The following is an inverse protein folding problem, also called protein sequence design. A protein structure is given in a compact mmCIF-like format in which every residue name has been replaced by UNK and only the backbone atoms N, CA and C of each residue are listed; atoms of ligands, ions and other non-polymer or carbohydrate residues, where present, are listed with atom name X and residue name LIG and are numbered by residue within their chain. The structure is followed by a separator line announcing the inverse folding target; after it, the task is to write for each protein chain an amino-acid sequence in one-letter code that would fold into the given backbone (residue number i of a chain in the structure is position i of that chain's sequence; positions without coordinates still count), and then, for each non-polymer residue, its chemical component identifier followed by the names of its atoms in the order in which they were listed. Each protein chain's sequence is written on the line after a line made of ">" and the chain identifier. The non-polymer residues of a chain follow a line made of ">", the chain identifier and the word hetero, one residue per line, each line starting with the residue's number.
data_IF_952214217309
#
_entry.id   IF_952214217309
#
_cell.length_a   1.000
_cell.length_b   1.000
_cell.length_c   1.000
_cell.angle_alpha   90.00
_cell.angle_beta   90.00
_cell.angle_gamma   90.00
#
_symmetry.space_group_name_H-M   'P 1'
#
loop_
_entity.id
_entity.type
_entity.pdbx_description
1 polymer ?
#
# COMPACT_ATOMS: atom_id res chain seq x y z
N UNK A 1 15.28 30.56 -9.02
CA UNK A 1 15.67 29.54 -7.71
C UNK A 1 15.57 30.44 -6.39
N UNK A 2 16.25 31.69 -5.77
CA UNK A 2 16.08 31.80 -4.69
C UNK A 2 15.13 31.91 -4.12
N UNK A 3 13.92 32.64 -4.81
CA UNK A 3 12.52 32.62 -4.39
C UNK A 3 11.52 31.60 -4.24
N UNK A 4 12.13 30.27 -5.06
CA UNK A 4 11.30 29.37 -5.29
C UNK A 4 12.37 28.46 -3.65
N UNK A 5 13.04 28.80 -3.35
CA UNK A 5 13.78 28.02 -2.16
C UNK A 5 12.92 29.16 -0.76
N UNK A 6 13.10 30.28 -0.92
CA UNK A 6 12.27 30.51 0.52
C UNK A 6 10.76 30.80 0.61
N UNK A 7 9.94 30.16 -0.97
CA UNK A 7 8.53 29.32 -0.67
C UNK A 7 8.63 28.27 -0.30
N UNK A 8 9.18 27.26 -0.65
CA UNK A 8 9.48 26.00 -0.28
C UNK A 8 9.82 25.80 1.32
N UNK A 9 10.57 26.98 2.36
CA UNK A 9 10.97 26.93 3.25
C UNK A 9 9.74 27.23 4.19
N UNK A 10 9.19 28.33 3.66
CA UNK A 10 8.04 28.53 4.48
C UNK A 10 6.94 27.81 4.41
N UNK A 11 6.68 27.27 3.00
CA UNK A 11 5.65 26.19 3.50
C UNK A 11 5.79 25.21 4.22
N UNK A 12 7.46 24.39 4.06
CA UNK A 12 7.47 23.26 4.97
C UNK A 12 7.61 24.40 7.01
N UNK A 13 7.61 25.48 6.69
CA UNK A 13 7.34 26.06 8.23
C UNK A 13 5.89 25.94 8.45
N UNK A 14 5.28 26.19 7.52
CA UNK A 14 3.84 26.24 7.45
C UNK A 14 2.94 24.89 7.74
N UNK A 15 3.62 23.97 7.20
CA UNK A 15 3.18 22.76 7.30
C UNK A 15 3.73 21.98 8.55
N UNK A 16 4.38 22.53 9.64
CA UNK A 16 5.13 22.18 10.52
C UNK A 16 4.45 22.92 11.78
N UNK A 17 4.16 24.38 11.59
CA UNK A 17 2.65 24.84 12.04
C UNK A 17 1.54 24.40 12.04
N UNK A 18 1.00 24.19 11.09
CA UNK A 18 -0.53 23.90 11.63
C UNK A 18 -1.14 22.87 11.68
N UNK A 19 0.26 22.01 12.08
CA UNK A 19 -0.04 20.45 12.41
C UNK A 19 -1.02 20.12 13.31
N UNK A 20 -1.53 20.98 14.45
CA UNK A 20 -2.68 20.82 15.32
C UNK A 20 -3.58 21.86 15.00
N UNK A 21 -3.50 22.66 14.78
CA UNK A 21 -4.93 23.58 14.43
C UNK A 21 -6.20 23.77 13.09
N UNK A 22 -5.60 22.72 12.32
CA UNK A 22 -6.22 22.82 11.10
C UNK A 22 -5.72 21.36 9.98
N UNK A 23 -6.59 20.73 9.82
CA UNK A 23 -5.99 19.42 9.18
C UNK A 23 -6.36 19.73 7.25
N UNK A 24 -7.37 20.92 7.42
CA UNK A 24 -7.67 21.35 6.03
C UNK A 24 -6.38 21.70 5.15
N UNK A 25 -6.04 22.96 6.35
CA UNK A 25 -4.58 23.52 5.76
C UNK A 25 -3.93 23.29 5.31
N UNK A 26 -3.15 22.15 6.34
CA UNK A 26 -2.25 21.59 6.01
C UNK A 26 -2.03 20.18 5.08
N UNK A 27 -3.14 19.38 4.92
CA UNK A 27 -3.33 18.82 3.73
C UNK A 27 -3.31 19.55 2.19
N UNK A 28 -3.72 20.45 2.33
CA UNK A 28 -3.43 22.24 1.39
C UNK A 28 -2.03 22.73 1.07
N UNK A 29 -1.59 22.56 2.81
CA UNK A 29 -0.01 22.78 2.34
C UNK A 29 0.76 21.92 1.71
N UNK A 30 0.60 20.46 2.22
CA UNK A 30 1.12 19.51 1.38
C UNK A 30 0.79 19.03 -0.13
N UNK A 31 0.00 19.80 -0.39
CA UNK A 31 -0.37 19.63 -1.53
C UNK A 31 0.05 20.95 -2.22
N UNK A 32 0.15 21.61 -2.01
CA UNK A 32 0.92 22.85 -2.55
C UNK A 32 2.47 22.57 -3.08
N UNK A 33 3.05 22.04 -1.62
CA UNK A 33 4.75 21.28 -1.72
C UNK A 33 4.74 20.29 -2.53
N UNK A 34 3.75 19.59 -2.63
CA UNK A 34 3.97 18.29 -3.57
C UNK A 34 4.07 19.28 -5.29
N UNK A 35 3.07 20.11 -5.19
CA UNK A 35 3.42 20.51 -6.96
C UNK A 35 4.77 21.38 -6.91
N UNK A 36 5.04 21.85 -5.81
CA UNK A 36 6.52 22.90 -6.16
C UNK A 36 7.65 21.69 -6.75
N UNK A 37 7.85 20.41 -5.82
CA UNK A 37 8.62 19.51 -5.30
C UNK A 37 8.39 18.65 -6.78
N UNK A 38 7.34 18.64 -7.25
CA UNK A 38 7.33 18.08 -8.55
C UNK A 38 7.75 19.09 -9.65
N UNK A 39 7.27 20.37 -9.32
CA UNK A 39 7.74 21.28 -10.33
C UNK A 39 9.65 20.89 -10.50
N UNK A 40 9.91 21.00 -9.56
CA UNK A 40 11.69 21.13 -9.59
C UNK A 40 12.01 19.78 -10.40
N UNK A 41 11.32 18.66 -9.82
CA UNK A 41 11.75 17.05 -10.74
C UNK A 41 11.86 17.92 -12.56
N UNK A 42 10.54 18.23 -12.39
CA UNK A 42 10.38 18.25 -13.71
C UNK A 42 11.32 19.03 -14.64
N UNK A 43 11.91 20.44 -14.22
CA UNK A 43 12.64 21.39 -14.17
C UNK A 43 14.18 20.82 -14.27
N UNK A 44 14.04 19.46 -13.84
CA UNK A 44 15.51 19.29 -13.46
C UNK A 44 16.75 19.94 -12.43
N UNK A 45 15.86 20.38 -11.53
CA UNK A 45 16.31 21.56 -9.72
C UNK A 45 16.22 20.29 -9.56
N UNK A 46 17.45 20.16 -8.66
CA UNK A 46 18.04 19.28 -7.20
C UNK A 46 16.99 19.72 -6.46
N UNK A 47 16.31 18.40 -5.84
CA UNK A 47 15.33 18.33 -5.14
C UNK A 47 16.10 19.19 -3.54
N UNK A 48 14.85 19.60 -2.78
CA UNK A 48 15.49 20.33 -1.37
C UNK A 48 16.25 19.31 -0.58
N UNK A 49 17.18 19.20 -0.38
CA UNK A 49 18.11 18.38 0.77
C UNK A 49 17.29 18.45 1.85
N UNK A 50 17.17 19.53 2.29
CA UNK A 50 15.80 20.30 3.71
C UNK A 50 14.48 19.13 3.88
N UNK A 51 14.59 19.31 2.51
CA UNK A 51 12.70 17.84 2.45
C UNK A 51 13.16 16.73 2.62
N UNK A 52 14.36 16.71 2.25
CA UNK A 52 14.43 15.17 1.98
C UNK A 52 14.90 14.47 3.39
N UNK A 53 16.04 15.21 3.66
CA UNK A 53 16.53 14.75 5.60
C UNK A 53 15.15 15.42 6.00
N UNK A 54 14.52 15.93 6.10
CA UNK A 54 13.18 16.11 7.23
C UNK A 54 11.88 14.82 6.66
N UNK A 55 11.86 14.02 5.84
CA UNK A 55 11.38 13.07 5.54
C UNK A 55 12.14 11.86 6.02
N UNK A 56 13.36 11.72 5.70
CA UNK A 56 14.34 10.56 6.25
C UNK A 56 13.71 10.62 7.72
N UNK A 57 14.52 11.71 8.22
CA UNK A 57 13.99 11.86 9.71
C UNK A 57 12.87 11.29 10.66
N UNK A 58 11.39 11.73 10.31
CA UNK A 58 10.01 11.72 10.45
C UNK A 58 9.39 10.29 9.83
N UNK A 59 10.33 9.74 8.77
CA UNK A 59 10.05 8.14 8.22
C UNK A 59 10.62 7.22 9.12
N UNK A 60 12.11 7.86 9.62
CA UNK A 60 12.62 6.63 10.62
C UNK A 60 12.02 6.74 12.04
N UNK A 61 11.53 8.02 12.80
CA UNK A 61 11.18 8.20 13.86
C UNK A 61 9.52 7.44 13.86
N UNK A 62 9.03 6.26 13.36
CA UNK A 62 7.76 6.46 13.27
C UNK A 62 6.40 6.03 14.29
N UNK A 63 7.02 5.61 15.40
CA UNK A 63 6.30 6.03 16.41
C UNK A 63 5.32 7.18 17.12
N UNK A 64 5.94 8.66 16.84
CA UNK A 64 6.02 9.77 17.66
C UNK A 64 5.24 10.98 16.91
N UNK A 65 5.76 11.40 15.91
CA UNK A 65 4.76 12.23 15.02
C UNK A 65 4.09 12.66 13.88
N UNK A 66 3.39 13.15 14.19
CA UNK A 66 2.26 13.38 12.84
C UNK A 66 2.77 13.61 11.59
N UNK A 67 4.15 14.17 11.61
CA UNK A 67 5.39 14.34 10.63
C UNK A 67 5.19 13.54 9.55
N UNK A 68 5.37 11.98 10.03
CA UNK A 68 5.24 11.02 8.80
C UNK A 68 4.23 10.86 7.80
N UNK A 69 2.51 11.31 8.42
CA UNK A 69 1.48 11.15 7.51
C UNK A 69 1.68 12.52 6.44
N UNK A 70 2.08 13.55 6.85
CA UNK A 70 2.40 14.47 6.50
C UNK A 70 3.68 14.33 4.95
N UNK A 71 4.37 13.69 5.54
CA UNK A 71 5.75 13.07 4.32
C UNK A 71 5.14 11.90 3.55
N UNK A 72 4.51 10.50 4.30
CA UNK A 72 3.42 10.14 3.09
C UNK A 72 2.48 10.78 2.20
N UNK A 73 1.63 11.77 2.24
CA UNK A 73 1.19 12.33 2.02
C UNK A 73 1.86 13.19 0.38
N UNK A 74 2.63 14.18 0.72
CA UNK A 74 3.31 14.81 -0.10
C UNK A 74 3.93 14.17 -0.69
N UNK A 75 4.52 12.96 -0.46
CA UNK A 75 5.30 12.20 -1.20
C UNK A 75 4.41 11.07 -2.45
N UNK A 76 3.12 10.65 -1.80
CA UNK A 76 1.52 10.32 -2.60
C UNK A 76 1.54 11.34 -3.74
N UNK A 77 1.58 12.22 -3.29
CA UNK A 77 0.32 13.26 -4.42
C UNK A 77 1.82 13.95 -5.26
N UNK A 78 3.13 14.18 -4.96
CA UNK A 78 4.34 13.70 -6.23
C UNK A 78 4.24 12.87 -7.20
N UNK A 79 4.22 11.14 -6.29
CA UNK A 79 3.53 10.74 -7.63
C UNK A 79 2.57 10.16 -8.29
N UNK A 80 1.39 11.01 -8.08
CA UNK A 80 0.29 10.93 -8.77
C UNK A 80 0.64 12.07 -9.45
N UNK A 81 1.09 13.48 -9.29
CA UNK A 81 1.09 14.09 -10.85
C UNK A 81 2.07 13.89 -11.18
N UNK A 82 3.30 12.93 -11.21
CA UNK A 82 3.85 12.04 -12.29
C UNK A 82 2.94 11.57 -13.00
N UNK A 83 2.43 10.67 -12.76
CA UNK A 83 1.39 9.85 -13.53
C UNK A 83 -0.05 10.84 -14.50
N UNK A 84 -0.23 11.95 -13.84
CA UNK A 84 -1.00 12.68 -14.56
C UNK A 84 -0.32 13.62 -15.75
N UNK A 85 1.08 13.79 -15.46
CA UNK A 85 1.30 13.79 -16.46
C UNK A 85 1.42 13.66 -18.00
N UNK A 86 1.39 13.93 -19.04
CA UNK A 86 1.32 13.51 -20.57
C UNK A 86 3.23 13.65 -20.99
N UNK A 87 4.05 14.21 -20.36
CA UNK A 87 5.43 14.14 -20.99
C UNK A 87 6.04 12.76 -21.02
N UNK A 88 6.89 12.88 -22.02
CA UNK A 88 7.57 11.16 -22.32
C UNK A 88 8.70 11.12 -21.29
N UNK A 89 8.85 12.07 -20.45
CA UNK A 89 10.14 12.35 -19.70
C UNK A 89 9.66 11.63 -18.17
N UNK A 90 8.28 11.16 -18.11
CA UNK A 90 8.08 10.85 -16.66
C UNK A 90 8.65 9.68 -15.86
N UNK A 91 9.01 8.38 -16.80
CA UNK A 91 10.12 7.44 -16.28
C UNK A 91 11.22 7.96 -15.20
N UNK A 92 11.99 9.20 -16.09
CA UNK A 92 13.34 9.65 -15.82
C UNK A 92 13.24 10.60 -14.39
N UNK A 93 11.84 11.37 -14.47
CA UNK A 93 11.19 12.21 -13.57
C UNK A 93 11.24 11.20 -12.22
N UNK A 94 10.45 10.38 -12.32
CA UNK A 94 9.96 9.28 -11.35
C UNK A 94 11.60 8.65 -10.67
N UNK A 95 12.40 8.19 -11.43
CA UNK A 95 13.86 7.50 -11.60
C UNK A 95 14.78 8.45 -10.30
N UNK A 96 14.86 9.59 -10.72
CA UNK A 96 15.05 10.84 -9.99
C UNK A 96 14.85 11.05 -8.93
N UNK A 97 13.44 11.01 -8.84
CA UNK A 97 12.48 11.20 -7.68
C UNK A 97 12.93 9.94 -6.69
N UNK A 98 12.96 8.66 -6.95
CA UNK A 98 12.87 7.15 -6.27
C UNK A 98 14.25 7.20 -5.98
N UNK A 99 15.36 7.64 -6.58
CA UNK A 99 16.76 7.61 -6.08
C UNK A 99 17.08 7.96 -5.04
N UNK A 100 16.40 9.46 -4.20
CA UNK A 100 16.97 9.84 -3.21
C UNK A 100 15.65 9.02 -2.07
N UNK A 101 14.58 8.23 -2.00
CA UNK A 101 14.01 7.60 -0.98
C UNK A 101 13.66 6.14 -1.14
N UNK A 102 14.58 5.73 -2.22
CA UNK A 102 14.23 4.00 -2.05
C UNK A 102 15.11 3.41 -0.63
N UNK A 103 16.12 4.01 -0.17
CA UNK A 103 16.05 3.40 1.24
C UNK A 103 15.66 4.16 2.07
N UNK A 104 14.91 5.06 2.29
CA UNK A 104 13.98 5.69 3.18
C UNK A 104 12.54 4.74 2.85
N UNK A 105 12.71 4.52 2.15
CA UNK A 105 11.02 3.74 2.17
C UNK A 105 11.24 2.13 2.51
N UNK A 106 12.34 1.90 2.19
CA UNK A 106 12.74 0.63 2.70
C UNK A 106 13.20 0.15 4.34
N UNK A 107 14.16 1.49 5.22
CA UNK A 107 13.80 1.50 6.43
C UNK A 107 12.57 1.91 7.35
N UNK A 108 11.42 2.54 6.20
CA UNK A 108 10.25 3.01 6.65
C UNK A 108 9.78 2.01 6.72
N UNK A 109 9.57 1.02 5.93
CA UNK A 109 8.40 -0.77 5.99
C UNK A 109 8.74 -1.22 6.29
N UNK A 110 10.64 -1.48 7.17
CA UNK A 110 10.97 -2.39 8.10
C UNK A 110 10.74 -2.11 9.75
N UNK A 111 11.19 -0.87 9.44
CA UNK A 111 10.12 0.42 10.90
C UNK A 111 8.71 -0.07 11.20
N UNK A 112 8.02 0.03 10.23
CA UNK A 112 6.44 -0.20 10.49
C UNK A 112 5.98 -0.91 10.81
N UNK A 113 6.89 -2.58 10.08
CA UNK A 113 6.06 -3.63 10.64
C UNK A 113 7.19 -4.39 11.60
N UNK A 114 7.91 -4.15 12.20
CA UNK A 114 8.67 -4.50 13.36
C UNK A 114 7.93 -4.07 14.14
N UNK A 115 7.27 -2.96 14.62
CA UNK A 115 6.23 -2.58 15.94
C UNK A 115 5.48 -3.44 16.26
N UNK A 116 5.49 -4.22 17.29
CA UNK A 116 4.68 -5.18 17.92
C UNK A 116 3.41 -4.34 18.37
N UNK A 117 2.23 -4.43 17.47
CA UNK A 117 1.31 -3.34 17.86
C UNK A 117 0.22 -4.03 19.39
N UNK A 118 0.75 -4.68 20.08
CA UNK A 118 0.12 -5.14 21.59
C UNK A 118 0.06 -4.13 22.25
N UNK A 119 1.01 -3.00 22.19
CA UNK A 119 1.30 -1.99 23.15
C UNK A 119 1.51 -0.69 22.88
N UNK A 120 0.98 -0.42 22.14
CA UNK A 120 0.28 0.78 21.49
C UNK A 120 -0.29 1.60 21.79
N UNK A 121 0.04 2.85 22.58
CA UNK A 121 -1.28 3.82 23.42
C UNK A 121 -1.70 4.74 22.21
N UNK A 122 -1.99 4.75 20.88
CA UNK A 122 -2.41 5.51 20.30
C UNK A 122 -2.55 4.61 18.40
N UNK A 123 -3.22 3.29 18.64
CA UNK A 123 -3.64 2.80 17.62
C UNK A 123 -4.37 3.68 16.02
N UNK A 124 -4.91 4.84 16.59
CA UNK A 124 -5.44 5.51 15.57
C UNK A 124 -4.51 6.31 14.78
N UNK A 125 -3.09 6.66 15.19
CA UNK A 125 -2.10 7.18 14.66
C UNK A 125 -1.55 5.96 13.51
N UNK A 126 -1.12 5.26 14.37
CA UNK A 126 -0.40 3.89 13.33
C UNK A 126 -1.29 3.55 12.25
N UNK A 127 -3.13 3.07 12.69
CA UNK A 127 -3.68 3.02 11.60
C UNK A 127 -3.96 4.22 10.47
N UNK A 128 -3.61 5.62 10.48
CA UNK A 128 -3.38 6.51 9.59
C UNK A 128 -2.30 6.12 9.13
N UNK A 129 -1.54 6.21 9.57
CA UNK A 129 0.47 6.03 9.19
C UNK A 129 0.38 5.07 7.92
N UNK A 130 -0.47 3.90 8.39
CA UNK A 130 -0.34 2.46 7.72
C UNK A 130 -1.69 2.70 6.11
N UNK A 131 -2.65 3.48 6.76
CA UNK A 131 -3.51 4.00 5.37
C UNK A 131 -2.77 5.05 4.29
N UNK A 132 -2.07 5.85 4.76
CA UNK A 132 -1.47 6.56 4.11
C UNK A 132 -0.21 5.80 3.02
N UNK A 133 0.58 5.07 3.61
CA UNK A 133 1.69 4.19 3.28
C UNK A 133 0.95 3.07 2.54
N UNK A 134 0.07 2.17 2.65
CA UNK A 134 -1.01 1.53 1.77
C UNK A 134 -1.46 2.20 0.23
N UNK A 135 -1.69 3.68 0.52
CA UNK A 135 -2.16 4.60 -0.86
C UNK A 135 -0.69 4.62 -1.56
N UNK A 136 0.47 4.77 -0.80
CA UNK A 136 1.95 5.15 -1.36
C UNK A 136 2.52 3.76 -1.69
N UNK A 137 2.39 3.05 -1.47
CA UNK A 137 2.83 1.30 -1.63
C UNK A 137 2.02 1.24 -3.07
N UNK A 138 0.57 1.51 -3.10
CA UNK A 138 -0.30 0.88 -4.60
C UNK A 138 0.63 1.72 -5.69
N UNK A 139 0.96 3.21 -5.59
CA UNK A 139 1.49 4.03 -6.62
C UNK A 139 3.04 3.37 -6.84
N UNK A 140 3.97 2.71 -5.84
CA UNK A 140 4.91 2.69 -6.10
C UNK A 140 4.93 1.20 -7.09
N UNK A 141 3.87 0.24 -6.38
CA UNK A 141 4.19 -1.07 -7.48
C UNK A 141 3.22 -1.11 -8.78
N UNK A 142 2.16 0.03 -8.70
CA UNK A 142 1.74 0.77 -10.16
C UNK A 142 2.76 1.55 -11.15
N UNK A 143 3.72 2.12 -10.14
CA UNK A 143 4.71 2.76 -11.29
C UNK A 143 5.60 1.63 -11.72
N UNK A 144 6.04 1.09 -10.89
CA UNK A 144 6.66 -0.31 -11.64
C UNK A 144 6.62 -1.10 -12.75
N UNK A 145 4.72 -1.52 -12.47
CA UNK A 145 4.22 -2.00 -13.66
C UNK A 145 4.04 -1.37 -14.72
N UNK A 146 3.95 -0.20 -14.43
CA UNK A 146 3.70 0.97 -15.94
C UNK A 146 5.08 1.72 -16.45
N UNK A 147 5.82 2.16 -15.82
CA UNK A 147 7.19 2.95 -15.82
C UNK A 147 8.01 1.58 -16.19
N UNK A 148 8.14 0.30 -15.73
CA UNK A 148 9.13 -0.34 -15.87
C UNK A 148 10.50 -0.14 -14.96
N UNK A 149 9.88 0.58 -13.97
CA UNK A 149 11.34 0.62 -12.64
C UNK A 149 11.22 -0.35 -11.88
N UNK A 150 12.54 -0.75 -11.14
CA UNK A 150 12.83 -1.44 -10.25
C UNK A 150 13.29 -1.10 -9.29
N UNK A 151 13.88 -0.36 -8.22
CA UNK A 151 14.03 0.23 -7.46
C UNK A 151 13.41 -0.86 -6.09
N UNK A 152 14.18 -0.91 -5.14
CA UNK A 152 13.74 -1.76 -3.82
C UNK A 152 12.38 -1.28 -3.18
N UNK A 153 12.14 0.08 -3.18
CA UNK A 153 10.92 0.43 -2.60
C UNK A 153 9.73 -0.17 -3.01
N UNK A 154 10.18 -0.29 -4.65
CA UNK A 154 8.43 -0.94 -5.39
C UNK A 154 8.38 -1.75 -5.41
N UNK A 155 10.00 -2.73 -5.16
CA UNK A 155 9.63 -4.30 -4.73
C UNK A 155 9.61 -5.12 -3.47
N UNK A 156 9.07 -3.84 -2.28
CA UNK A 156 9.31 -4.41 -0.94
C UNK A 156 8.66 -5.05 -0.52
N UNK A 157 6.76 -4.84 -0.91
CA UNK A 157 5.64 -6.31 -1.00
C UNK A 157 6.46 -7.43 -0.78
N UNK A 158 6.98 -7.76 -2.21
CA UNK A 158 7.28 -9.01 -2.77
C UNK A 158 8.47 -9.43 -2.06
N UNK A 159 9.23 -8.50 -1.59
CA UNK A 159 10.70 -8.94 -1.25
C UNK A 159 10.24 -9.37 0.75
N UNK A 160 9.08 -9.16 0.96
CA UNK A 160 9.07 -9.13 2.44
C UNK A 160 7.56 -8.99 2.39
N UNK A 161 6.64 -10.21 2.01
CA UNK A 161 5.23 -10.46 2.08
C UNK A 161 4.35 -10.41 3.35
N UNK A 162 5.54 -11.50 3.83
CA UNK A 162 4.91 -11.67 5.12
C UNK A 162 4.45 -10.52 6.16
N UNK A 163 5.27 -9.30 6.44
CA UNK A 163 4.92 -8.04 7.33
C UNK A 163 3.56 -7.72 6.54
N UNK A 164 3.18 -7.64 5.57
CA UNK A 164 1.83 -6.92 4.89
C UNK A 164 0.57 -8.35 5.52
N UNK A 165 1.29 -9.39 4.96
CA UNK A 165 -0.39 -10.47 5.71
C UNK A 165 -0.45 -10.52 7.26
N UNK A 166 1.19 -10.42 8.11
CA UNK A 166 0.58 -10.25 9.38
C UNK A 166 -0.65 -8.58 9.68
N UNK A 167 -0.65 -7.76 9.08
CA UNK A 167 -1.26 -6.76 9.43
C UNK A 167 -2.89 -7.62 9.42
N UNK A 168 -3.31 -8.61 8.78
CA UNK A 168 -5.09 -9.18 8.74
C UNK A 168 -4.79 -9.09 10.14
N UNK A 169 -3.72 -9.84 11.14
CA UNK A 169 -3.67 -10.66 12.51
C UNK A 169 -3.60 -9.69 13.49
N UNK A 170 -3.13 -8.60 12.63
CA UNK A 170 -3.36 -7.19 14.48
C UNK A 170 -4.92 -7.15 14.77
N UNK A 171 -4.92 -6.67 16.24
CA UNK A 171 -6.08 -6.04 16.88
C UNK A 171 -6.42 -4.93 16.07
N UNK A 172 -6.21 -4.40 15.19
CA UNK A 172 -7.16 -3.17 14.52
C UNK A 172 -8.26 -3.49 13.46
N UNK A 173 -8.85 -2.51 13.29
CA UNK A 173 -10.33 -2.17 12.86
C UNK A 173 -10.12 -2.90 11.54
N UNK A 174 -11.31 -3.32 11.38
CA UNK A 174 -11.79 -4.26 9.88
C UNK A 174 -11.53 -3.38 8.75
N UNK A 175 -11.71 -2.37 8.86
CA UNK A 175 -11.67 -1.51 7.50
C UNK A 175 -10.28 -1.53 7.39
N UNK A 176 -9.04 -1.59 7.79
CA UNK A 176 -8.12 -1.78 7.32
C UNK A 176 -7.37 -3.10 7.13
N UNK A 177 -7.88 -4.18 7.46
CA UNK A 177 -8.00 -5.59 6.84
C UNK A 177 -8.20 -5.81 5.77
N UNK A 178 -9.42 -5.26 5.67
CA UNK A 178 -10.46 -5.00 3.96
C UNK A 178 -9.46 -4.18 3.24
N UNK A 179 -8.39 -3.22 3.47
CA UNK A 179 -7.45 -2.53 2.37
C UNK A 179 -6.75 -3.22 2.19
N UNK A 180 -6.06 -4.21 2.93
CA UNK A 180 -4.88 -5.13 2.77
C UNK A 180 -5.19 -5.98 1.99
N UNK A 181 -6.45 -6.58 1.69
CA UNK A 181 -6.98 -7.78 1.25
C UNK A 181 -7.28 -7.38 -0.22
N UNK A 182 -7.85 -6.20 -0.38
CA UNK A 182 -7.89 -5.56 -1.55
C UNK A 182 -6.87 -5.08 -2.51
N UNK A 183 -5.77 -4.76 -1.85
CA UNK A 183 -4.61 -4.46 -2.13
C UNK A 183 -4.03 -5.74 -2.65
N UNK A 184 -3.73 -6.62 -1.66
CA UNK A 184 -3.11 -8.08 -2.04
C UNK A 184 -3.54 -8.77 -3.56
N UNK A 185 -4.88 -8.49 -3.40
CA UNK A 185 -5.88 -9.10 -4.74
C UNK A 185 -5.58 -7.74 -5.75
N UNK A 186 -5.77 -6.69 -5.52
CA UNK A 186 -5.37 -6.05 -6.87
C UNK A 186 -3.69 -6.33 -7.40
N UNK A 187 -2.66 -6.54 -6.49
CA UNK A 187 -1.41 -6.98 -6.87
C UNK A 187 -1.19 -7.99 -7.83
N UNK A 188 -1.54 -9.69 -6.84
CA UNK A 188 -1.94 -10.96 -7.80
C UNK A 188 -2.50 -11.35 -8.86
N UNK A 189 -3.82 -9.95 -9.15
CA UNK A 189 -3.78 -9.67 -10.40
C UNK A 189 -3.32 -8.98 -11.32
N UNK A 190 -2.16 -8.47 -11.38
CA UNK A 190 -1.44 -7.02 -11.87
C UNK A 190 -2.40 -6.27 -12.30
N UNK A 191 -3.40 -5.39 -11.40
CA UNK A 191 -4.73 -4.39 -11.73
C UNK A 191 -3.88 -3.11 -10.78
N UNK A 192 -2.83 -3.49 -10.16
CA UNK A 192 -2.46 -2.11 -9.14
C UNK A 192 -1.53 -0.70 -10.09
N UNK A 193 -2.98 0.05 -9.44
CA UNK A 193 -2.73 1.63 -10.44
C UNK A 193 -3.52 1.65 -11.89
N UNK A 194 -4.92 0.67 -11.95
CA UNK A 194 -6.04 0.55 -13.00
C UNK A 194 -6.31 1.82 -13.29
N UNK A 195 -7.10 2.47 -11.94
CA UNK A 195 -7.81 3.85 -11.61
C UNK A 195 -7.01 5.03 -11.65
N UNK A 196 -5.70 4.57 -12.36
CA UNK A 196 -4.53 5.90 -12.18
C UNK A 196 -4.43 6.74 -13.71
N UNK A 197 -4.43 5.39 -14.58
CA UNK A 197 -4.10 5.13 -16.18
C UNK A 197 -5.49 5.64 -16.60
N UNK A 198 -6.05 6.81 -17.14
CA UNK A 198 -7.35 7.08 -17.73
C UNK A 198 -7.48 6.52 -19.37
N UNK A 199 -6.25 5.63 -19.70
CA UNK A 199 -6.09 4.82 -20.92
C UNK A 199 -5.84 3.69 -20.92
N UNK A 200 -6.19 2.64 -22.15
CA UNK A 200 -6.51 1.33 -22.45
C UNK A 200 -6.14 0.46 -21.62
N UNK A 201 -6.29 -0.29 -20.96
CA UNK A 201 -5.99 -1.34 -20.23
C UNK A 201 -4.75 -2.34 -20.71
N UNK A 202 -3.65 -2.15 -20.07
CA UNK A 202 -2.38 -2.67 -20.44
C UNK A 202 -2.69 -3.91 -21.09
N UNK A 203 -2.53 -4.00 -22.29
CA UNK A 203 -2.65 -5.39 -23.40
C UNK A 203 -1.85 -6.05 -22.67
N UNK A 204 -1.64 -7.55 -22.34
CA UNK A 204 -1.40 -8.36 -21.92
C UNK A 204 0.33 -8.23 -22.17
N UNK A 205 1.06 -7.24 -21.39
CA UNK A 205 2.17 -7.25 -21.29
C UNK A 205 3.20 -8.30 -20.89
N UNK A 206 4.46 -8.47 -22.32
CA UNK A 206 5.19 -9.76 -21.94
C UNK A 206 5.69 -10.39 -21.12
N UNK A 207 5.64 -11.20 -20.59
CA UNK A 207 6.00 -11.26 -18.75
C UNK A 207 7.56 -10.73 -18.98
N UNK A 208 7.35 -9.69 -18.02
CA UNK A 208 8.60 -9.43 -17.30
C UNK A 208 9.21 -10.18 -16.17
N UNK A 209 10.39 -11.07 -16.67
CA UNK A 209 10.38 -11.87 -15.50
C UNK A 209 10.53 -11.73 -14.13
N UNK A 210 11.19 -10.32 -14.04
CA UNK A 210 11.13 -9.75 -12.47
C UNK A 210 10.06 -9.70 -12.02
N UNK A 211 8.82 -8.99 -12.56
CA UNK A 211 7.47 -9.14 -12.48
C UNK A 211 7.20 -11.12 -11.48
N UNK A 212 6.65 -11.82 -12.55
CA UNK A 212 7.19 -13.34 -12.45
C UNK A 212 7.55 -13.73 -11.02
N UNK A 213 9.00 -13.74 -10.65
CA UNK A 213 9.50 -14.12 -9.92
C UNK A 213 8.85 -13.54 -8.47
N UNK A 214 8.38 -12.19 -8.55
CA UNK A 214 8.18 -11.23 -7.24
C UNK A 214 6.84 -11.91 -7.40
N UNK A 215 5.88 -11.98 -7.90
CA UNK A 215 4.72 -12.62 -8.08
C UNK A 215 4.72 -13.97 -7.34
N UNK A 216 5.54 -15.18 -7.73
CA UNK A 216 5.44 -16.28 -7.43
C UNK A 216 5.85 -15.76 -5.51
N UNK A 217 6.90 -15.06 -5.40
CA UNK A 217 6.72 -14.85 -3.86
C UNK A 217 5.89 -14.46 -3.02
N UNK A 218 4.90 -13.68 -3.55
CA UNK A 218 3.94 -13.33 -2.82
C UNK A 218 2.71 -14.23 -2.88
N UNK A 219 2.53 -15.10 -3.67
CA UNK A 219 1.53 -16.10 -3.96
C UNK A 219 2.05 -17.44 -3.22
N UNK A 220 3.55 -17.41 -2.89
CA UNK A 220 3.86 -18.58 -1.64
C UNK A 220 3.61 -18.33 0.08
N UNK A 221 3.95 -16.87 0.14
CA UNK A 221 3.87 -16.05 1.20
C UNK A 221 2.30 -16.26 1.64
N UNK A 222 1.50 -15.85 0.85
CA UNK A 222 0.00 -16.04 1.15
C UNK A 222 -0.74 -17.58 1.09
N UNK A 223 0.24 -18.19 0.68
CA UNK A 223 -0.31 -19.78 0.71
C UNK A 223 0.05 -20.32 1.94
N UNK A 224 1.31 -19.99 1.96
CA UNK A 224 1.73 -19.75 3.71
C UNK A 224 1.04 -19.67 4.96
N UNK A 225 0.75 -18.61 4.36
CA UNK A 225 0.19 -17.54 5.66
C UNK A 225 -1.36 -18.42 5.85
N UNK A 226 -2.23 -18.73 4.88
CA UNK A 226 -3.44 -19.37 5.03
C UNK A 226 -3.83 -20.56 5.31
N UNK A 227 -2.16 -21.10 5.13
CA UNK A 227 -1.56 -22.82 5.99
C UNK A 227 -1.45 -22.22 7.46
N UNK A 228 -0.79 -21.19 8.05
CA UNK A 228 -0.69 -21.18 9.49
C UNK A 228 -2.38 -20.51 10.27
N UNK A 229 -3.19 -20.66 8.97
CA UNK A 229 -4.97 -19.82 9.79
C UNK A 229 -4.90 -18.46 9.79
N UNK A 230 -4.30 -17.84 8.53
CA UNK A 230 -4.98 -16.46 8.65
C UNK A 230 -6.47 -16.40 8.30
N UNK A 231 -7.14 -17.58 7.45
CA UNK A 231 -8.60 -16.94 7.11
C UNK A 231 -9.33 -17.51 8.66
N UNK A 232 -8.76 -18.15 9.52
CA UNK A 232 -9.33 -18.22 10.65
C UNK A 232 -9.09 -16.89 11.45
N UNK A 233 -8.28 -15.64 11.34
CA UNK A 233 -8.34 -14.47 11.82
C UNK A 233 -9.28 -13.48 10.94
N UNK A 234 -9.58 -13.63 9.90
CA UNK A 234 -10.37 -12.84 9.24
C UNK A 234 -11.94 -12.79 9.82
N UNK A 235 -12.15 -11.22 9.98
CA UNK A 235 -13.74 -11.18 11.05
C UNK A 235 -13.91 -11.01 9.28
N UNK A 236 -15.23 -11.94 8.98
CA UNK A 236 -16.05 -11.32 7.64
C UNK A 236 -17.51 -10.86 8.28
N UNK A 237 -17.81 -10.14 9.46
CA UNK A 237 -19.23 -9.85 10.00
C UNK A 237 -18.99 -8.33 9.99
N UNK A 238 -20.17 -8.04 9.04
CA UNK A 238 -20.23 -6.10 8.86
C UNK A 238 -20.66 -5.86 10.22
N UNK A 239 -19.51 -4.98 10.66
CA UNK A 239 -20.13 -3.68 11.43
C UNK A 239 -20.82 -2.77 10.91
N UNK A 240 -21.85 -2.38 10.61
CA UNK A 240 -22.36 -1.68 9.53
C UNK A 240 -21.75 -0.30 10.07
N UNK A 241 -20.61 0.21 9.12
CA UNK A 241 -19.78 1.79 8.85
C UNK A 241 -20.93 2.53 8.47
N UNK A 242 -22.36 2.98 8.81
CA UNK A 242 -23.07 4.18 8.44
C UNK A 242 -21.97 5.35 8.17
N UNK A 243 -22.17 5.61 6.75
CA UNK A 243 -21.64 6.69 6.59
C UNK A 243 -22.54 8.00 6.68
N UNK A 244 -22.42 8.99 8.05
CA UNK A 244 -23.85 10.22 8.16
C UNK A 244 -24.30 10.13 9.82
N UNK A 245 -23.34 9.38 10.69
CA UNK A 245 -23.69 9.05 11.97
C UNK A 245 -24.82 9.10 12.22
N UNK A 246 -25.52 7.78 12.83
CA UNK A 246 -26.88 7.68 13.43
C UNK A 246 -27.32 7.47 15.12
N UNK A 247 -27.95 8.29 15.92
CA UNK A 247 -28.01 8.29 17.09
C UNK A 247 -28.92 6.30 17.18
N UNK A 248 -28.01 5.62 18.04
CA UNK A 248 -28.22 4.50 18.19
C UNK A 248 -29.41 4.02 18.51
N UNK A 249 -30.47 4.01 18.11
CA UNK A 249 -31.60 3.72 19.01
C UNK A 249 -31.73 2.20 19.67
N UNK A 250 -31.76 2.66 21.07
CA UNK A 250 -31.91 1.34 22.32
C UNK A 250 -32.83 0.19 21.92
N UNK A 251 -32.41 -1.00 20.72
CA UNK A 251 -33.27 -1.90 20.78
C UNK A 251 -33.10 -2.71 19.08
N UNK A 252 -32.38 -2.47 18.07
CA UNK A 252 -32.73 -2.83 17.31
C UNK A 252 -31.72 -3.81 17.17
N UNK A 253 -31.69 -5.24 17.24
CA UNK A 253 -30.71 -6.14 17.12
C UNK A 253 -29.66 -6.12 15.90
N UNK A 254 -28.44 -5.90 15.64
CA UNK A 254 -27.74 -5.40 14.70
C UNK A 254 -27.43 -6.99 13.89
N UNK A 255 -28.17 -6.95 12.86
CA UNK A 255 -28.26 -8.01 11.77
C UNK A 255 -26.92 -7.36 11.61
N UNK A 256 -25.89 -8.89 11.21
CA UNK A 256 -24.48 -9.04 11.24
C UNK A 256 -24.52 -9.64 9.94
N UNK A 257 -24.63 -9.05 8.91
CA UNK A 257 -24.53 -9.23 7.49
C UNK A 257 -22.84 -9.65 7.41
N UNK A 258 -22.43 -11.06 6.94
CA UNK A 258 -21.72 -11.44 5.91
C UNK A 258 -21.02 -10.04 4.92
N UNK A 259 -19.57 -9.87 5.19
CA UNK A 259 -18.89 -9.30 3.60
C UNK A 259 -18.75 -10.14 2.73
N UNK A 260 -19.83 -10.13 2.03
CA UNK A 260 -19.15 -11.03 0.70
C UNK A 260 -18.80 -10.40 -0.32
N UNK A 261 -18.02 -8.60 -0.48
CA UNK A 261 -17.04 -8.61 -1.14
C UNK A 261 -15.86 -8.60 -0.71
N UNK A 262 -15.33 -8.57 0.76
CA UNK A 262 -13.92 -9.20 1.45
C UNK A 262 -13.78 -10.78 1.16
N UNK A 263 -15.23 -11.65 1.37
CA UNK A 263 -14.97 -13.07 1.08
C UNK A 263 -14.69 -13.35 -0.12
N UNK A 264 -15.12 -12.58 -1.16
CA UNK A 264 -14.76 -12.78 -2.59
C UNK A 264 -13.38 -12.00 -3.10
N UNK A 265 -13.13 -11.22 -2.48
CA UNK A 265 -11.55 -10.86 -2.39
C UNK A 265 -10.68 -11.58 -1.89
N UNK A 266 -10.80 -11.69 -0.55
CA UNK A 266 -10.38 -13.34 -0.03
C UNK A 266 -9.62 -14.34 -1.39
N UNK A 267 -11.17 -14.96 -1.57
CA UNK A 267 -11.10 -15.94 -2.75
C UNK A 267 -10.26 -16.10 -3.15
N UNK A 268 -10.07 -14.95 -4.19
CA UNK A 268 -9.87 -14.81 -5.40
C UNK A 268 -7.94 -14.61 -5.07
N UNK A 269 -7.60 -13.87 -3.95
CA UNK A 269 -6.22 -14.08 -3.71
C UNK A 269 -5.75 -15.33 -3.71
N UNK A 270 -6.66 -16.29 -2.52
CA UNK A 270 -6.14 -17.65 -2.66
C UNK A 270 -5.81 -18.24 -3.85
N UNK A 271 -7.07 -18.29 -4.79
CA UNK A 271 -7.22 -18.93 -6.02
C UNK A 271 -5.90 -18.60 -7.30
N UNK A 272 -6.01 -17.44 -7.49
CA UNK A 272 -4.76 -16.52 -8.14
C UNK A 272 -3.41 -17.03 -7.52
N UNK A 273 -3.06 -17.08 -6.36
CA UNK A 273 -1.86 -17.85 -5.61
C UNK A 273 -1.81 -19.04 -5.69
N UNK A 274 -2.68 -20.28 -5.54
CA UNK A 274 -3.08 -20.84 -6.58
C UNK A 274 -2.28 -21.54 -7.79
N UNK A 275 -3.04 -20.71 -8.67
CA UNK A 275 -2.88 -20.66 -10.38
C UNK A 275 -1.14 -20.30 -10.64
N UNK A 276 -0.81 -19.19 -10.25
CA UNK A 276 0.59 -18.68 -10.05
C UNK A 276 1.30 -19.85 -9.60
N UNK A 277 1.61 -20.29 -8.67
CA UNK A 277 1.96 -21.56 -7.94
C UNK A 277 2.01 -23.06 -9.11
N UNK A 278 0.97 -22.67 -9.19
CA UNK A 278 0.99 -24.35 -10.44
C UNK A 278 1.55 -24.28 -11.60
N UNK A 279 1.26 -22.74 -12.08
CA UNK A 279 2.46 -22.19 -13.57
C UNK A 279 3.38 -22.40 -13.37
N UNK A 280 4.17 -22.16 -12.07
CA UNK A 280 5.33 -22.40 -11.97
C UNK A 280 6.10 -23.89 -11.42
N UNK A 281 5.24 -24.28 -10.99
CA UNK A 281 5.62 -26.09 -10.51
C UNK A 281 6.44 -26.53 -12.21
N UNK A 282 7.68 -26.70 -11.84
CA UNK A 282 8.39 -27.85 -12.46
C UNK A 282 8.58 -28.82 -12.75
N UNK A 283 8.20 -29.71 -11.61
CA UNK A 283 8.35 -31.30 -11.05
C UNK A 283 6.97 -31.45 -10.36
N UNK A 284 7.15 -32.92 -10.38
CA UNK A 284 5.76 -34.21 -9.57
C UNK A 284 6.42 -34.33 -8.55
N UNK A 285 7.92 -34.20 -8.10
CA UNK A 285 8.08 -33.77 -6.80
C UNK A 285 7.23 -32.99 -5.78
N UNK A 286 7.58 -31.95 -6.32
CA UNK A 286 6.59 -30.50 -5.09
C UNK A 286 5.36 -30.13 -5.07
N UNK A 287 4.56 -31.63 -5.86
CA UNK A 287 3.23 -31.99 -5.52
C UNK A 287 2.95 -32.57 -4.43
N UNK A 288 3.84 -33.17 -4.06
CA UNK A 288 3.24 -34.66 -3.01
C UNK A 288 3.85 -33.90 -1.71
N UNK A 289 4.57 -33.17 -1.52
CA UNK A 289 4.75 -32.34 -0.01
C UNK A 289 3.68 -31.50 0.78
N UNK A 290 2.65 -31.07 -0.32
CA UNK A 290 1.99 -30.27 -0.04
C UNK A 290 0.77 -30.68 -0.35
N UNK A 291 -0.16 -31.42 0.49
CA UNK A 291 -1.53 -31.85 0.16
C UNK A 291 -2.27 -30.50 -0.55
N UNK A 292 -3.17 -30.79 -2.26
CA UNK A 292 -3.39 -29.68 -3.12
C UNK A 292 -5.14 -29.49 -1.87
N UNK A 293 -5.38 -30.48 -1.44
CA UNK A 293 -6.65 -31.34 -1.33
C UNK A 293 -7.31 -30.56 -0.05
N UNK A 294 -6.19 -30.41 0.56
CA UNK A 294 -7.13 -29.13 2.28
C UNK A 294 -6.99 -27.58 1.67
N UNK A 295 -6.03 -27.16 0.74
CA UNK A 295 -5.95 -25.80 0.17
C UNK A 295 -7.35 -26.32 -0.94
N UNK A 296 -7.55 -26.60 -2.25
CA UNK A 296 -8.37 -26.63 -2.49
C UNK A 296 -10.16 -27.00 -1.63
N UNK A 297 -10.05 -28.16 -0.94
CA UNK A 297 -11.27 -27.57 -0.41
C UNK A 297 -11.80 -26.80 0.98
N UNK A 298 -10.68 -25.49 1.23
CA UNK A 298 -10.75 -24.65 2.02
C UNK A 298 -11.26 -23.70 0.68
N UNK A 299 -10.79 -23.40 -0.45
CA UNK A 299 -11.29 -22.57 -1.13
C UNK A 299 -12.77 -22.57 -1.67
N UNK A 300 -13.02 -24.38 -2.20
CA UNK A 300 -14.04 -24.18 -2.66
C UNK A 300 -15.15 -24.53 -1.65
N UNK A 301 -14.97 -24.34 0.00
CA UNK A 301 -15.80 -24.27 1.06
C UNK A 301 -16.43 -22.77 1.38
N UNK A 302 -15.22 -22.13 0.64
CA UNK A 302 -15.02 -20.43 0.74
C UNK A 302 -16.22 -19.57 -0.76
N UNK A 303 -16.40 -21.04 -1.81
CA UNK A 303 -16.84 -20.54 -2.69
C UNK A 303 -18.25 -21.20 -2.58
N UNK A 304 -18.56 -22.09 -2.12
CA UNK A 304 -19.91 -23.01 -1.74
C UNK A 304 -20.79 -22.64 -0.54
N UNK A 305 -20.24 -22.01 0.17
CA UNK A 305 -21.00 -21.17 0.89
C UNK A 305 -21.74 -19.69 0.73
N UNK A 306 -21.51 -19.47 -0.71
CA UNK A 306 -22.49 -18.27 -1.54
C UNK A 306 -23.88 -18.47 -1.36
#
# INVERSE_FOLDING_TARGET
>A
MKVFCEVLEELYKKICMFQNSDKLLSHMAAQCLALLLYFQLREKITLSNSWIAFCQKNLSECSESNKAIYCLWTLTAIIKEIFKDSCSQKTEILKQFLTHFDTIFEVFYNSLFSQHFENCRDTSKIVNILMCFLELLELLIASRIHLKLHFTCQRILFLKPSCMLEVITWPIQAFVKRKVIIFLKKCLLCKVGEDLCRGSVPALMPPDHHVAVDMLALANAVLQAVNSGLLKTLSVYEKHSFFGGDEVQPGCEHITSPDHVILRAASLVIMKSLEIKFQNCSSASEMKGNSPDSFCMQCVIIYLIQ
#
